data_IF_463804420065
#
_entry.id   IF_463804420065
#
_cell.length_a   1.000
_cell.length_b   1.000
_cell.length_c   1.000
_cell.angle_alpha   90.00
_cell.angle_beta   90.00
_cell.angle_gamma   90.00
#
_symmetry.space_group_name_H-M   'P 1'
#
loop_
_entity.id
_entity.type
_entity.pdbx_description
1 polymer ?
#
# COMPACT_ATOMS: atom_id res chain seq x y z
N UNK A 1 -21.51 -12.24 -27.50
CA UNK A 1 -21.64 -12.97 -25.86
C UNK A 1 -19.83 -13.18 -25.85
N UNK A 2 -19.41 -12.63 -24.80
CA UNK A 2 -18.19 -12.87 -24.76
C UNK A 2 -18.16 -13.24 -23.50
N UNK A 3 -17.09 -14.51 -23.66
CA UNK A 3 -17.10 -14.96 -22.54
C UNK A 3 -16.47 -14.45 -21.25
N UNK A 4 -16.88 -14.32 -19.93
CA UNK A 4 -16.33 -13.33 -19.12
C UNK A 4 -14.85 -14.31 -18.65
N UNK A 5 -14.11 -13.65 -17.70
CA UNK A 5 -13.16 -14.38 -18.13
C UNK A 5 -13.03 -15.55 -16.68
N UNK A 6 -12.44 -16.58 -17.19
CA UNK A 6 -12.50 -18.23 -15.90
C UNK A 6 -12.29 -17.64 -14.65
N UNK A 7 -12.46 -18.00 -13.86
CA UNK A 7 -12.14 -18.01 -12.16
C UNK A 7 -10.71 -18.72 -12.23
N UNK A 8 -9.72 -17.47 -11.96
CA UNK A 8 -7.92 -18.22 -11.64
C UNK A 8 -8.50 -18.83 -10.42
N UNK A 9 -7.89 -20.27 -10.48
CA UNK A 9 -7.77 -21.10 -9.91
C UNK A 9 -7.30 -20.73 -8.50
N UNK A 10 -8.30 -21.05 -7.05
CA UNK A 10 -7.58 -20.08 -5.82
C UNK A 10 -6.72 -20.56 -5.18
N UNK A 11 -5.96 -19.77 -5.50
CA UNK A 11 -4.54 -19.78 -4.31
C UNK A 11 -5.11 -20.14 -2.31
N UNK A 12 -4.39 -20.86 -1.85
CA UNK A 12 -4.44 -21.21 -0.36
C UNK A 12 -3.24 -19.40 -0.25
N UNK A 13 -3.02 -19.10 -0.47
CA UNK A 13 -2.88 -17.35 0.06
C UNK A 13 -3.43 -17.05 0.72
N UNK A 14 -3.40 -16.44 2.10
CA UNK A 14 -3.90 -15.74 3.01
C UNK A 14 -3.35 -14.56 3.19
N UNK A 15 -3.99 -13.24 3.24
CA UNK A 15 -3.77 -11.85 3.15
C UNK A 15 -4.96 -11.75 4.17
N UNK A 16 -3.74 -10.78 5.13
CA UNK A 16 -4.79 -10.24 6.35
C UNK A 16 -4.79 -8.48 6.13
N UNK A 17 -6.11 -8.44 6.42
CA UNK A 17 -6.08 -6.56 5.85
C UNK A 17 -6.55 -6.46 7.72
N UNK A 18 -5.83 -4.91 8.20
CA UNK A 18 -6.10 -4.53 9.16
C UNK A 18 -7.17 -3.44 9.16
N UNK A 19 -8.47 -3.66 10.30
CA UNK A 19 -9.22 -2.61 10.47
C UNK A 19 -9.24 -1.69 11.68
N UNK A 20 -8.53 -0.79 11.70
CA UNK A 20 -8.82 0.39 12.33
C UNK A 20 -10.07 1.33 12.73
N UNK A 21 -10.52 1.51 13.90
CA UNK A 21 -11.26 2.64 14.26
C UNK A 21 -10.98 3.93 12.96
N UNK A 22 -12.21 4.01 12.04
CA UNK A 22 -11.80 5.13 11.15
C UNK A 22 -11.15 4.22 9.69
N UNK A 23 -10.68 3.13 9.86
CA UNK A 23 -10.25 3.04 8.63
C UNK A 23 -11.89 3.01 7.18
N UNK A 24 -11.51 3.29 5.97
CA UNK A 24 -12.56 2.87 5.25
C UNK A 24 -12.45 2.17 4.12
N UNK A 25 -11.27 1.80 3.92
CA UNK A 25 -11.03 1.11 2.54
C UNK A 25 -10.51 -0.62 2.60
N UNK A 26 -11.00 -0.87 4.11
CA UNK A 26 -10.56 -2.38 4.47
C UNK A 26 -11.53 -3.41 3.63
N UNK A 27 -12.69 -2.98 3.15
CA UNK A 27 -13.23 -4.04 2.37
C UNK A 27 -13.36 -4.07 1.20
N UNK A 28 -12.76 -3.00 0.62
CA UNK A 28 -12.50 -2.90 -0.99
C UNK A 28 -11.01 -3.38 -1.11
N UNK A 29 -9.68 -3.30 0.07
CA UNK A 29 -8.82 -4.01 -0.03
C UNK A 29 -9.42 -5.64 -0.32
N UNK A 30 -10.33 -5.98 0.71
CA UNK A 30 -10.27 -7.21 0.93
C UNK A 30 -11.00 -7.86 -0.19
N UNK A 31 -11.94 -7.14 -1.08
CA UNK A 31 -12.33 -7.32 -2.62
C UNK A 31 -11.13 -7.85 -3.73
N UNK A 32 -10.15 -6.41 -3.66
CA UNK A 32 -9.19 -6.47 -4.30
C UNK A 32 -8.24 -7.90 -4.29
N UNK A 33 -8.01 -8.59 -2.94
CA UNK A 33 -7.00 -9.66 -2.72
C UNK A 33 -8.17 -10.91 -3.12
N UNK A 34 -9.44 -11.23 -2.92
CA UNK A 34 -10.45 -12.06 -3.60
C UNK A 34 -10.58 -12.05 -5.20
N UNK A 35 -10.25 -11.04 -5.35
CA UNK A 35 -10.42 -10.74 -7.07
C UNK A 35 -9.29 -11.25 -7.69
N UNK A 36 -7.91 -11.11 -6.56
CA UNK A 36 -6.57 -11.76 -7.26
C UNK A 36 -6.87 -13.22 -7.16
N UNK A 37 -7.55 -13.66 -6.79
CA UNK A 37 -6.83 -14.99 -5.61
C UNK A 37 -7.29 -15.79 -5.23
N UNK A 38 -6.93 -14.38 -3.66
CA UNK A 38 -6.41 -15.22 -2.65
C UNK A 38 -7.42 -14.88 -1.31
N UNK A 39 -7.34 -15.63 -0.34
CA UNK A 39 -8.11 -15.61 0.91
C UNK A 39 -7.87 -14.08 1.63
N UNK A 40 -9.04 -13.07 1.80
CA UNK A 40 -8.75 -12.15 2.44
C UNK A 40 -9.07 -12.32 3.92
N UNK A 41 -8.56 -11.95 5.35
CA UNK A 41 -8.69 -12.26 6.32
C UNK A 41 -8.87 -11.13 7.24
N UNK A 42 -9.92 -10.53 7.71
CA UNK A 42 -10.07 -9.22 8.43
C UNK A 42 -9.29 -9.63 9.85
N UNK A 43 -8.32 -8.44 10.30
CA UNK A 43 -7.87 -8.48 11.34
C UNK A 43 -8.59 -7.26 12.12
N UNK A 44 -8.91 -7.48 13.06
CA UNK A 44 -9.15 -6.32 14.22
C UNK A 44 -7.50 -5.62 14.77
N UNK A 45 -8.10 -4.49 14.91
CA UNK A 45 -6.61 -3.83 15.44
C UNK A 45 -6.44 -4.00 16.59
N UNK A 46 -7.46 -5.00 17.57
CA UNK A 46 -6.71 -5.24 19.09
C UNK A 46 -6.79 -6.83 19.23
N UNK A 47 -6.73 -7.53 17.99
CA UNK A 47 -6.43 -8.72 17.76
C UNK A 47 -4.96 -8.78 18.34
N UNK A 48 -4.82 -10.31 18.92
CA UNK A 48 -3.44 -10.57 19.79
C UNK A 48 -2.34 -11.37 18.73
N UNK A 49 -2.86 -11.85 17.40
CA UNK A 49 -2.46 -12.77 16.05
C UNK A 49 -2.83 -12.16 15.22
N UNK A 50 -1.93 -12.68 14.63
CA UNK A 50 -2.43 -12.50 13.06
C UNK A 50 -2.97 -13.74 12.19
N UNK A 51 -3.62 -14.37 12.90
CA UNK A 51 -4.49 -15.61 12.63
C UNK A 51 -3.75 -16.62 11.19
N UNK A 52 -2.38 -16.53 11.43
CA UNK A 52 -1.40 -17.38 10.14
C UNK A 52 -1.86 -16.63 8.78
N UNK A 53 -2.07 -15.22 8.95
CA UNK A 53 -2.27 -15.09 6.98
C UNK A 53 -0.47 -15.20 6.70
N UNK A 54 -0.51 -15.08 5.59
CA UNK A 54 1.29 -15.03 4.67
C UNK A 54 1.28 -13.55 4.42
N UNK A 55 0.63 -12.95 4.68
CA UNK A 55 1.16 -11.31 4.33
C UNK A 55 0.02 -10.36 4.84
N UNK A 56 0.26 -8.90 5.00
CA UNK A 56 -0.52 -8.38 5.66
C UNK A 56 -0.72 -6.99 5.01
N UNK A 57 -2.21 -6.66 4.90
CA UNK A 57 -2.04 -5.15 4.56
C UNK A 57 -3.11 -4.30 5.67
N UNK A 58 -1.99 -3.07 5.59
CA UNK A 58 -2.75 -1.89 6.31
C UNK A 58 -3.89 -0.60 5.12
N UNK A 59 -5.46 -0.78 5.04
CA UNK A 59 -6.15 -0.33 4.18
C UNK A 59 -5.68 1.51 4.83
N UNK A 60 -6.70 1.83 3.20
CA UNK A 60 -6.66 3.48 3.58
C UNK A 60 -8.06 4.07 4.56
N UNK A 61 -8.13 5.10 4.88
CA UNK A 61 -9.00 5.91 5.67
C UNK A 61 -8.56 6.68 6.35
N UNK A 62 -9.05 7.34 7.57
CA UNK A 62 -8.60 8.49 8.67
C UNK A 62 -8.79 7.86 10.22
N UNK A 63 -7.82 6.62 9.84
CA UNK A 63 -7.49 5.65 11.52
C UNK A 63 -7.51 6.78 12.82
N UNK A 64 -8.48 6.96 13.46
CA UNK A 64 -8.89 7.46 14.63
C UNK A 64 -8.78 9.10 14.49
N UNK A 65 -10.06 9.25 13.18
CA UNK A 65 -10.02 10.55 12.35
C UNK A 65 -8.48 11.17 12.11
N UNK A 66 -7.53 10.59 12.23
CA UNK A 66 -6.52 11.51 11.99
C UNK A 66 -6.23 12.59 12.77
N UNK A 67 -6.92 12.68 13.91
CA UNK A 67 -6.80 13.74 15.39
C UNK A 67 -5.84 14.52 15.68
N UNK A 68 -4.77 13.63 15.57
CA UNK A 68 -3.54 13.71 16.47
C UNK A 68 -2.64 14.15 15.16
N UNK A 69 -2.25 13.23 14.06
CA UNK A 69 -1.66 13.07 13.33
C UNK A 69 -1.75 11.74 12.33
N UNK A 70 -2.06 11.46 11.30
CA UNK A 70 -2.48 10.90 10.45
C UNK A 70 -1.44 9.37 10.57
N UNK A 71 -2.44 8.30 10.88
CA UNK A 71 -1.80 7.10 11.20
C UNK A 71 -1.00 6.93 12.94
N UNK A 72 -0.48 8.12 13.58
CA UNK A 72 0.47 8.17 14.89
C UNK A 72 -0.68 7.54 15.68
N UNK A 73 -1.61 7.24 15.87
CA UNK A 73 -2.45 6.49 16.90
C UNK A 73 -3.01 5.27 16.81
N UNK A 74 -2.76 4.45 15.31
CA UNK A 74 -2.91 3.68 15.16
C UNK A 74 -2.00 3.15 15.30
N UNK A 75 -0.48 3.28 15.19
CA UNK A 75 0.57 2.64 15.12
C UNK A 75 0.55 1.80 16.71
N UNK A 76 0.29 2.18 17.84
CA UNK A 76 -0.11 2.27 19.16
C UNK A 76 -0.84 0.72 19.51
N UNK A 77 -1.72 0.51 18.53
CA UNK A 77 -2.57 -0.81 18.42
C UNK A 77 -2.04 -2.04 18.92
N UNK A 78 -2.64 -2.87 19.48
CA UNK A 78 -2.42 -3.90 19.84
C UNK A 78 -1.51 -5.05 18.92
N UNK A 79 -2.55 -4.79 17.71
CA UNK A 79 -2.25 -5.91 16.53
C UNK A 79 -1.28 -5.55 16.37
N UNK A 80 -0.73 -4.09 16.21
CA UNK A 80 0.49 -3.64 15.27
C UNK A 80 1.89 -4.38 15.83
N UNK A 81 1.64 -4.73 17.19
CA UNK A 81 3.43 -5.42 17.59
C UNK A 81 3.25 -6.43 16.96
N UNK A 82 2.13 -7.12 16.56
CA UNK A 82 2.52 -8.28 16.06
C UNK A 82 3.04 -8.06 14.40
N UNK A 83 2.14 -7.18 13.48
CA UNK A 83 2.64 -6.90 12.28
C UNK A 83 4.51 -6.27 12.42
N UNK A 84 4.91 -5.76 13.31
CA UNK A 84 6.62 -5.13 13.19
C UNK A 84 7.28 -6.15 13.32
N UNK A 85 6.89 -7.17 14.45
CA UNK A 85 7.40 -8.46 14.66
C UNK A 85 7.60 -9.05 12.89
N UNK A 86 6.23 -9.44 12.63
CA UNK A 86 6.22 -9.94 11.20
C UNK A 86 7.28 -9.49 10.53
N UNK A 87 7.11 -8.10 10.21
CA UNK A 87 7.73 -7.66 8.71
C UNK A 87 8.99 -7.42 9.37
N UNK A 88 9.56 -7.61 10.59
CA UNK A 88 11.11 -7.34 11.01
C UNK A 88 11.59 -8.93 10.23
N UNK A 89 10.50 -9.64 10.43
CA UNK A 89 11.12 -11.33 10.16
C UNK A 89 10.90 -11.64 8.81
N UNK A 90 9.97 -11.17 8.08
CA UNK A 90 10.08 -11.00 6.75
C UNK A 90 8.76 -10.95 5.81
N UNK A 91 7.66 -10.81 6.94
CA UNK A 91 6.18 -10.77 6.44
C UNK A 91 6.31 -10.01 5.50
N UNK A 92 5.31 -10.07 4.17
CA UNK A 92 5.10 -8.99 3.78
C UNK A 92 3.71 -8.23 4.06
N UNK A 93 4.35 -7.06 3.79
CA UNK A 93 3.10 -5.64 4.77
C UNK A 93 3.14 -4.63 3.37
N UNK A 94 2.26 -4.15 2.85
CA UNK A 94 1.16 -3.12 2.37
C UNK A 94 0.93 -2.13 2.71
N UNK A 95 1.35 -0.82 3.14
CA UNK A 95 0.75 -0.16 3.82
C UNK A 95 -0.40 1.07 2.48
N UNK A 96 -1.50 1.48 2.53
CA UNK A 96 -1.95 2.15 1.21
C UNK A 96 -2.71 3.48 2.16
N UNK A 97 -2.14 4.34 1.70
CA UNK A 97 -2.59 5.83 2.12
C UNK A 97 -2.21 5.91 3.44
N UNK A 98 -3.31 5.54 4.50
CA UNK A 98 -3.58 5.85 5.89
C UNK A 98 -2.54 4.41 6.12
N UNK A 99 -2.46 3.37 5.84
CA UNK A 99 -1.54 2.71 5.97
C UNK A 99 0.23 3.09 5.75
N UNK A 100 0.31 3.58 4.61
CA UNK A 100 1.48 3.86 4.56
C UNK A 100 1.99 4.94 5.98
N UNK A 101 0.78 5.78 6.05
CA UNK A 101 1.58 7.10 7.49
C UNK A 101 1.88 5.79 7.94
N UNK A 102 1.18 5.06 8.46
CA UNK A 102 0.64 4.32 9.74
C UNK A 102 2.80 3.68 9.76
N UNK A 103 3.12 2.61 8.80
CA UNK A 103 4.62 2.23 8.51
C UNK A 103 5.43 3.47 8.78
N UNK A 104 5.24 4.67 8.55
CA UNK A 104 6.41 5.68 8.57
C UNK A 104 6.33 6.22 10.10
N UNK A 105 5.22 6.20 10.53
CA UNK A 105 4.65 5.86 12.01
C UNK A 105 5.81 5.11 13.08
N UNK A 106 5.71 3.75 12.22
CA UNK A 106 5.67 2.57 13.20
C UNK A 106 7.25 2.14 12.69
N UNK A 107 8.29 3.14 12.34
CA UNK A 107 9.47 2.80 11.95
C UNK A 107 9.93 2.03 10.87
N UNK A 108 8.63 1.19 10.06
CA UNK A 108 8.69 0.04 9.15
C UNK A 108 9.57 0.89 7.75
N UNK A 109 8.98 2.00 7.46
CA UNK A 109 9.63 2.88 6.30
C UNK A 109 9.93 4.52 7.29
N UNK A 110 11.32 4.66 6.33
CA UNK A 110 12.00 6.08 6.92
C UNK A 110 11.25 7.05 5.82
N UNK A 111 11.51 8.39 6.69
CA UNK A 111 10.60 9.87 6.25
C UNK A 111 9.19 9.54 7.41
N UNK A 112 8.46 10.63 6.80
CA UNK A 112 6.94 10.84 7.29
C UNK A 112 6.21 11.06 6.03
N UNK A 113 4.91 11.52 6.96
CA UNK A 113 3.71 12.47 5.72
C UNK A 113 3.18 13.36 6.60
N UNK A 114 3.36 15.01 5.91
CA UNK A 114 3.12 15.98 6.33
C UNK A 114 1.53 16.25 5.25
N UNK A 115 0.84 17.74 5.76
CA UNK A 115 0.15 18.00 4.91
C UNK A 115 0.74 18.07 3.61
N UNK A 116 -0.43 18.04 2.10
CA UNK A 116 -0.69 18.55 0.91
C UNK A 116 0.49 20.09 1.20
N UNK A 117 1.15 20.40 -0.23
CA UNK A 117 1.87 21.60 0.11
C UNK A 117 0.89 23.09 -0.43
N UNK A 118 -0.17 22.36 -0.54
CA UNK A 118 -1.26 23.26 -0.85
C UNK A 118 -2.62 23.48 -0.01
N UNK A 119 -2.70 22.47 1.09
CA UNK A 119 -3.38 22.31 2.32
C UNK A 119 -4.71 21.83 2.44
N UNK A 120 -5.25 21.26 0.95
CA UNK A 120 -6.23 20.61 0.71
C UNK A 120 -6.02 19.73 0.36
N UNK A 121 -7.50 18.73 0.49
CA UNK A 121 -8.16 16.81 0.48
C UNK A 121 -7.72 17.33 -1.20
N UNK A 122 -6.86 15.99 -1.90
CA UNK A 122 -7.63 15.90 -3.19
C UNK A 122 -8.15 14.67 -3.49
N UNK A 123 -8.63 14.77 -4.47
CA UNK A 123 -9.48 13.16 -4.81
C UNK A 123 -9.05 13.44 -6.35
N UNK A 124 -8.51 12.24 -7.17
CA UNK A 124 -8.34 12.31 -8.69
C UNK A 124 -7.32 10.86 -8.91
N UNK A 125 -7.38 10.54 -10.35
CA UNK A 125 -6.85 9.59 -10.68
C UNK A 125 -5.22 10.63 -10.71
N UNK A 126 -4.39 9.24 -10.73
CA UNK A 126 -2.98 9.80 -11.08
C UNK A 126 -2.68 8.76 -11.44
N UNK A 127 -1.37 9.56 -12.77
CA UNK A 127 -0.34 9.33 -13.31
C UNK A 127 0.65 8.67 -12.61
N UNK A 128 1.34 7.42 -12.76
CA UNK A 128 2.60 7.03 -11.87
C UNK A 128 3.43 6.02 -12.47
N UNK A 129 4.74 6.37 -12.12
CA UNK A 129 6.06 5.42 -13.13
C UNK A 129 6.22 4.30 -12.00
N UNK A 130 6.40 3.13 -12.31
CA UNK A 130 6.94 2.04 -11.30
C UNK A 130 8.53 2.37 -11.93
N UNK A 131 8.64 2.26 -10.63
CA UNK A 131 10.47 2.53 -10.12
C UNK A 131 10.96 1.18 -9.87
N UNK A 132 10.32 0.38 -8.93
CA UNK A 132 11.01 -0.64 -8.72
C UNK A 132 9.97 -2.07 -8.18
N UNK A 133 10.60 -2.84 -9.13
CA UNK A 133 9.74 -4.49 -9.45
C UNK A 133 10.29 -6.03 -8.55
N UNK A 134 11.35 -5.75 -7.86
CA UNK A 134 11.82 -6.48 -6.78
C UNK A 134 11.24 -6.53 -5.59
N UNK A 135 9.89 -5.62 -5.11
CA UNK A 135 9.38 -5.91 -3.95
C UNK A 135 8.28 -7.25 -3.80
N UNK A 136 7.83 -7.73 -2.53
CA UNK A 136 6.97 -8.21 -2.30
C UNK A 136 5.74 -8.13 -3.51
N UNK A 137 5.17 -6.65 -3.48
CA UNK A 137 4.03 -6.41 -4.11
C UNK A 137 4.27 -5.72 -5.40
N UNK A 138 5.71 -5.88 -5.97
CA UNK A 138 5.37 -5.06 -7.35
C UNK A 138 6.04 -6.00 -8.46
N UNK A 139 6.39 -7.50 -8.12
CA UNK A 139 6.82 -8.35 -9.13
C UNK A 139 6.07 -8.76 -10.52
N UNK A 140 4.35 -8.52 -10.24
CA UNK A 140 3.72 -7.88 -11.87
C UNK A 140 3.76 -6.74 -12.76
N UNK A 141 4.90 -5.90 -12.11
CA UNK A 141 4.54 -4.80 -13.10
C UNK A 141 6.42 -4.93 -14.16
N UNK A 142 6.36 -4.18 -14.88
CA UNK A 142 7.47 -3.84 -15.57
C UNK A 142 8.14 -2.30 -14.76
N UNK A 143 9.62 -2.48 -14.68
CA UNK A 143 10.26 -1.10 -14.22
C UNK A 143 9.93 0.21 -15.55
N UNK A 144 9.92 0.95 -14.64
CA UNK A 144 9.29 2.06 -15.69
C UNK A 144 8.20 1.78 -16.43
N UNK A 145 6.60 1.03 -16.27
CA UNK A 145 5.84 1.40 -16.74
C UNK A 145 5.09 2.13 -16.33
N UNK A 146 4.07 2.65 -17.02
CA UNK A 146 3.10 3.72 -16.33
C UNK A 146 1.43 3.12 -15.81
N UNK A 147 1.27 3.55 -14.81
CA UNK A 147 0.10 2.95 -14.31
C UNK A 147 -0.49 3.91 -13.97
N UNK A 148 -2.15 4.19 -13.83
CA UNK A 148 -3.45 5.26 -13.27
C UNK A 148 -3.72 4.30 -11.73
N UNK A 149 -3.66 4.76 -11.11
CA UNK A 149 -4.18 5.25 -9.83
C UNK A 149 -5.01 6.20 -8.70
N UNK A 150 -6.01 6.04 -8.77
CA UNK A 150 -6.81 7.07 -7.99
C UNK A 150 -6.27 7.20 -6.42
N UNK A 151 -6.35 8.72 -6.03
CA UNK A 151 -5.19 8.84 -5.42
C UNK A 151 -6.59 10.07 -4.37
N UNK A 152 -6.24 9.72 -3.00
CA UNK A 152 -7.12 10.79 -1.85
C UNK A 152 -6.50 10.46 -0.72
N UNK A 153 -6.07 12.19 -0.15
CA UNK A 153 -5.65 12.52 0.64
C UNK A 153 -5.70 13.73 1.13
N UNK A 154 -5.25 14.11 2.34
CA UNK A 154 -5.04 15.60 2.92
C UNK A 154 -3.30 15.57 3.50
N UNK A 155 -3.10 14.08 3.90
CA UNK A 155 -1.92 13.93 4.53
C UNK A 155 -0.56 13.21 3.58
N UNK A 156 -0.70 13.51 2.31
CA UNK A 156 -0.19 12.62 1.30
C UNK A 156 1.19 12.72 1.21
N UNK A 157 1.94 14.26 1.71
CA UNK A 157 3.29 14.95 1.19
C UNK A 157 4.17 13.98 1.86
N UNK A 158 5.02 12.93 1.09
CA UNK A 158 6.23 12.57 1.72
C UNK A 158 7.77 13.27 1.93
N UNK A 159 8.18 13.68 3.09
CA UNK A 159 9.25 14.11 3.15
C UNK A 159 9.87 13.56 3.93
N UNK A 160 11.62 13.78 3.87
CA UNK A 160 12.80 13.36 4.50
C UNK A 160 13.67 14.18 4.29
N UNK A 161 14.55 14.10 5.24
CA UNK A 161 16.03 14.31 5.10
C UNK A 161 16.85 14.14 4.05
N UNK A 162 17.92 14.61 3.19
CA UNK A 162 18.55 14.69 2.14
C UNK A 162 19.13 13.27 2.47
N UNK A 163 19.95 13.03 3.57
CA UNK A 163 20.69 11.73 3.69
C UNK A 163 19.46 10.31 3.18
N UNK A 164 18.40 10.64 3.85
CA UNK A 164 17.36 9.57 3.79
C UNK A 164 16.68 9.43 2.49
N UNK A 165 16.68 10.56 1.52
CA UNK A 165 15.82 10.67 0.27
C UNK A 165 17.56 10.19 -0.66
N UNK A 166 18.91 10.68 -0.57
CA UNK A 166 19.22 10.07 -0.83
C UNK A 166 19.80 8.54 -1.07
N UNK A 167 20.01 7.87 0.26
CA UNK A 167 19.85 6.10 0.40
C UNK A 167 18.69 5.88 -0.50
N UNK A 168 17.21 6.02 -0.31
CA UNK A 168 16.13 5.70 -0.96
C UNK A 168 16.70 5.99 -2.78
N UNK A 169 16.98 6.48 -3.05
CA UNK A 169 17.60 6.95 -4.49
C UNK A 169 19.03 5.68 -4.80
N UNK A 170 19.61 5.95 -4.02
CA UNK A 170 21.03 4.92 -4.64
C UNK A 170 20.68 3.35 -4.24
N UNK A 171 19.76 3.07 -3.66
CA UNK A 171 19.47 1.81 -3.07
C UNK A 171 18.18 1.26 -4.07
N UNK A 172 18.08 1.71 -4.89
CA UNK A 172 16.58 1.36 -5.40
C UNK A 172 15.42 1.34 -4.84
N UNK A 173 15.31 2.16 -3.15
CA UNK A 173 14.01 2.06 -2.35
C UNK A 173 12.61 2.77 -2.81
N UNK A 174 12.58 3.50 -3.71
CA UNK A 174 11.92 4.41 -4.37
C UNK A 174 10.78 3.34 -5.27
N UNK A 175 9.76 3.02 -5.05
CA UNK A 175 8.99 1.97 -5.63
C UNK A 175 7.96 3.04 -6.68
N UNK A 176 7.57 4.15 -6.59
CA UNK A 176 6.47 4.84 -7.48
C UNK A 176 7.01 6.17 -7.48
N UNK A 177 7.06 6.67 -7.97
CA UNK A 177 6.79 7.93 -8.32
C UNK A 177 5.63 8.97 -8.92
N UNK A 178 5.41 10.19 -8.70
CA UNK A 178 3.85 10.59 -9.44
C UNK A 178 4.65 11.27 -10.73
N UNK A 179 3.99 10.87 -12.06
CA UNK A 179 3.89 11.65 -13.48
C UNK A 179 2.94 12.61 -13.48
N UNK A 180 3.48 13.65 -14.10
CA UNK A 180 2.84 14.98 -15.13
C UNK A 180 2.51 15.82 -13.63
N UNK A 181 1.87 15.50 -12.65
CA UNK A 181 1.83 16.50 -11.79
C UNK A 181 2.26 15.62 -10.09
N UNK A 182 2.68 16.70 -9.51
CA UNK A 182 3.21 15.76 -8.10
C UNK A 182 1.90 16.89 -7.23
N UNK A 183 0.68 15.89 -6.66
CA UNK A 183 -0.22 16.40 -6.40
C UNK A 183 -0.08 16.72 -5.00
N UNK A 184 1.00 16.22 -4.16
CA UNK A 184 0.78 16.47 -2.78
C UNK A 184 2.37 17.72 -2.56
N UNK A 185 3.34 17.79 -3.49
CA UNK A 185 4.28 18.39 -2.73
C UNK A 185 5.03 17.13 -2.10
N UNK A 186 5.22 15.63 -2.75
CA UNK A 186 6.32 14.86 -2.00
C UNK A 186 7.24 14.83 -2.60
N UNK A 187 8.56 15.13 -1.90
CA UNK A 187 9.90 15.43 -2.17
C UNK A 187 10.41 14.20 -3.33
N UNK A 188 10.81 14.70 -4.21
CA UNK A 188 11.45 13.68 -5.31
C UNK A 188 10.37 13.10 -6.17
N UNK A 189 8.83 13.26 -5.98
CA UNK A 189 7.92 13.36 -6.44
C UNK A 189 7.44 11.52 -6.05
N UNK A 190 8.51 11.07 -4.85
CA UNK A 190 7.80 9.65 -4.55
C UNK A 190 6.33 9.71 -4.03
N UNK A 191 5.81 8.75 -4.79
CA UNK A 191 4.62 8.28 -4.29
C UNK A 191 4.72 6.66 -3.26
N UNK A 192 5.72 6.43 -3.75
CA UNK A 192 5.51 4.82 -2.90
C UNK A 192 6.98 4.39 -2.55
N UNK A 193 7.52 3.71 -1.31
CA UNK A 193 8.64 3.21 -1.31
C UNK A 193 9.09 1.88 -0.72
N UNK A 194 9.47 1.20 -0.57
CA UNK A 194 9.83 -0.11 0.41
C UNK A 194 11.32 0.24 1.43
N UNK A 195 11.10 -0.91 1.88
CA UNK A 195 12.23 -1.08 2.87
C UNK A 195 13.23 -1.88 2.31
N UNK A 196 14.57 -2.27 3.18
CA UNK A 196 15.71 -2.72 2.79
C UNK A 196 14.79 -4.22 2.03
N UNK A 197 14.63 -4.79 2.99
CA UNK A 197 14.16 -6.26 2.53
C UNK A 197 13.29 -6.55 1.77
N UNK A 198 12.74 -5.17 0.98
CA UNK A 198 11.94 -5.48 0.32
C UNK A 198 10.29 -5.91 0.58
N UNK A 199 10.20 -6.72 1.32
CA UNK A 199 8.77 -7.36 2.23
C UNK A 199 7.80 -6.02 2.51
N UNK A 200 8.52 -4.82 2.72
CA UNK A 200 7.39 -3.87 3.55
C UNK A 200 7.30 -2.69 2.34
N UNK A 201 6.00 -2.11 2.23
CA UNK A 201 5.58 -1.42 0.49
C UNK A 201 4.90 0.17 1.45
N UNK A 202 5.18 0.77 1.21
CA UNK A 202 3.95 1.86 1.11
C UNK A 202 3.67 2.54 0.29
N UNK A 203 2.77 2.96 -0.17
CA UNK A 203 2.01 3.59 -1.16
C UNK A 203 0.30 4.73 -0.72
N UNK A 204 0.96 5.56 -1.26
CA UNK A 204 0.02 6.74 -0.86
C UNK A 204 -1.36 6.66 -2.27
N UNK A 205 -1.12 6.77 -3.25
CA UNK A 205 -2.23 5.93 -4.01
C UNK A 205 -2.93 4.72 -3.74
N UNK A 206 -4.41 4.55 -4.04
CA UNK A 206 -5.39 3.26 -3.71
C UNK A 206 -5.08 2.17 -4.76
N UNK A 207 -4.40 1.36 -4.82
CA UNK A 207 -4.06 0.19 -6.12
C UNK A 207 -5.59 -0.60 -5.65
N UNK A 208 -6.54 -0.55 -4.41
CA UNK A 208 -7.64 -1.45 -4.71
C UNK A 208 -8.65 -0.65 -4.85
N UNK A 209 -8.92 0.43 -5.40
CA UNK A 209 -9.70 1.11 -6.49
C UNK A 209 -9.58 0.96 -7.66
N UNK A 210 -8.42 0.30 -8.42
CA UNK A 210 -7.91 0.18 -9.56
C UNK A 210 -8.13 -1.57 -10.05
N UNK A 211 -8.66 -2.60 -9.30
CA UNK A 211 -9.00 -3.63 -9.77
C UNK A 211 -9.78 -4.02 -10.64
N UNK A 212 -11.04 -3.12 -10.75
CA UNK A 212 -12.23 -3.52 -12.04
C UNK A 212 -11.93 -2.48 -13.39
N UNK A 213 -12.78 -2.99 -14.00
CA UNK A 213 -12.69 -1.98 -15.49
C UNK A 213 -13.78 -1.30 -15.44
N UNK A 214 -14.78 -1.61 -14.14
CA UNK A 214 -16.39 -0.36 -13.97
C UNK A 214 -15.98 0.38 -13.11
N UNK A 215 -14.86 0.41 -12.18
CA UNK A 215 -14.22 1.42 -11.19
C UNK A 215 -13.00 1.98 -11.33
N UNK A 216 -12.49 3.36 -10.90
CA UNK A 216 -11.65 3.83 -11.27
C UNK A 216 -11.56 4.83 -12.47
N UNK A 217 -10.34 4.82 -13.06
CA UNK A 217 -9.78 5.09 -14.14
C UNK A 217 -10.13 4.31 -15.33
N UNK A 218 -10.94 2.63 -14.76
CA UNK A 218 -11.81 1.90 -16.39
C UNK A 218 -10.24 0.66 -16.38
N UNK A 219 -9.20 1.17 -16.08
CA UNK A 219 -8.31 0.07 -16.24
C UNK A 219 -7.61 -0.70 -14.47
N UNK A 220 -7.34 -1.89 -14.66
CA UNK A 220 -7.03 -2.52 -13.83
C UNK A 220 -5.63 -3.15 -13.20
N UNK A 221 -5.22 -1.47 -13.13
CA UNK A 221 -3.99 -1.36 -12.84
C UNK A 221 -3.48 -1.51 -11.94
N UNK A 222 -4.42 -1.10 -10.49
CA UNK A 222 -4.04 -1.84 -9.24
C UNK A 222 -3.67 -3.33 -9.11
N UNK A 223 -4.58 -3.90 -9.58
CA UNK A 223 -4.58 -5.56 -9.62
C UNK A 223 -3.34 -6.02 -9.43
N UNK A 224 -2.41 -5.67 -10.47
CA UNK A 224 -1.04 -6.53 -10.02
C UNK A 224 0.15 -6.31 -8.59
N UNK A 225 -0.20 -5.85 -7.75
CA UNK A 225 -0.16 -5.48 -6.50
C UNK A 225 -0.66 -6.74 -5.58
N UNK A 226 -1.86 -6.79 -6.10
CA UNK A 226 -2.54 -8.30 -5.21
C UNK A 226 -1.80 -9.85 -5.99
N UNK A 227 -1.67 -10.02 -7.41
CA UNK A 227 -1.11 -10.91 -7.86
C UNK A 227 0.12 -11.16 -7.90
N UNK A 228 0.80 -9.85 -7.32
CA UNK A 228 2.30 -10.22 -7.18
C UNK A 228 2.80 -11.13 -6.15
N UNK A 229 2.13 -10.08 -4.59
CA UNK A 229 2.10 -10.89 -3.48
C UNK A 229 1.74 -12.60 -3.66
N UNK A 230 1.26 -13.15 -4.21
CA UNK A 230 0.40 -14.82 -4.34
C UNK A 230 1.33 -15.13 -5.54
N UNK A 231 1.79 -14.77 -6.57
CA UNK A 231 3.01 -15.65 -7.27
C UNK A 231 4.41 -14.88 -6.74
N UNK A 232 4.64 -14.83 -5.31
CA UNK A 232 5.81 -14.31 -4.77
C UNK A 232 5.97 -15.63 -3.66
N UNK A 233 4.34 -15.71 -3.02
CA UNK A 233 4.23 -16.73 -1.75
C UNK A 233 4.01 -18.20 -2.71
N UNK A 234 3.82 -18.10 -3.67
CA UNK A 234 3.63 -19.72 -4.40
C UNK A 234 5.19 -20.24 -4.60
N UNK A 235 5.84 -18.77 -4.95
CA UNK A 235 7.63 -19.64 -5.69
C UNK A 235 8.83 -19.48 -4.51
N UNK A 236 8.02 -19.15 -3.21
CA UNK A 236 8.65 -19.48 -1.84
C UNK A 236 8.86 -20.47 -1.30
#
# INVERSE_FOLDING_TARGET
MTAGPTPAARSNTRVGVVTFPGSLDDRDTQRAIRLAGAEAVPLWHKDKSLQQVDAVVLPGGFSYGDYLRAGAISRFSPLMEKVIDGARAGLPVLGICNGFQVLTEAHLLPGAMLGNDHLHFICRDQKLRVENTATAWTGDYVTGQEIHIPLKNMDGRYVADSRTLDMLEAEGRVAFRYLDVNPNGSLRDIAGITNEAGNVVGLMPHPEHAVEPLVGSGRTDGLPFFTSIIKKLVSA
#
